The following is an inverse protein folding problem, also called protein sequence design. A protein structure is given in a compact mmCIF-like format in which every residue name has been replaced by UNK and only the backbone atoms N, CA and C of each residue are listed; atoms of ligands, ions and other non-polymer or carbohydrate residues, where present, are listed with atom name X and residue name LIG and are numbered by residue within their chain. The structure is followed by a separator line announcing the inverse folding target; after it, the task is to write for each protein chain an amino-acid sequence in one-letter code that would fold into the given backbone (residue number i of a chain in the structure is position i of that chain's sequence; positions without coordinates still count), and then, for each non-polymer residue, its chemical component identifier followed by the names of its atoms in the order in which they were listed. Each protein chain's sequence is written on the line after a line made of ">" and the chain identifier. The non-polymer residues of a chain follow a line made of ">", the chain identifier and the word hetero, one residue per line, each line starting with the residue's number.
data_IF_927280820438
#
_entry.id   IF_927280820438
#
_cell.length_a   1.000
_cell.length_b   1.000
_cell.length_c   1.000
_cell.angle_alpha   90.00
_cell.angle_beta   90.00
_cell.angle_gamma   90.00
#
_symmetry.space_group_name_H-M   'P 1'
#
loop_
_entity.id
_entity.type
_entity.pdbx_description
1 polymer ?
#
# COMPACT_ATOMS: atom_id res chain seq x y z
N UNK A 1 -3.00 -15.23 -1.12
CA UNK A 1 -4.76 -15.06 -1.73
C UNK A 1 -5.03 -14.34 -2.62
N UNK A 2 -4.58 -13.16 -1.78
CA UNK A 2 -4.92 -11.57 -1.97
C UNK A 2 -3.62 -11.04 -2.74
N UNK A 3 -2.56 -11.31 -2.64
CA UNK A 3 -1.31 -11.17 -3.41
C UNK A 3 -1.59 -11.52 -5.03
N UNK A 4 -2.11 -12.48 -5.37
CA UNK A 4 -2.43 -13.17 -6.45
C UNK A 4 -3.73 -12.12 -7.21
N UNK A 5 -4.33 -12.12 -6.38
CA UNK A 5 -5.67 -10.98 -7.13
C UNK A 5 -5.39 -9.55 -7.57
N UNK A 6 -4.47 -9.00 -7.00
CA UNK A 6 -3.74 -7.90 -6.73
C UNK A 6 -3.05 -8.22 -8.34
N UNK A 7 -2.62 -8.60 -8.10
CA UNK A 7 -1.42 -9.18 -9.42
C UNK A 7 -1.91 -9.71 -10.58
N UNK A 8 -3.49 -10.26 -10.75
CA UNK A 8 -3.83 -10.67 -11.75
C UNK A 8 -5.11 -9.18 -12.21
N UNK A 9 -4.65 -7.98 -11.64
CA UNK A 9 -5.46 -6.83 -11.70
C UNK A 9 -7.41 -7.02 -11.29
N UNK A 10 -7.43 -8.25 -10.62
CA UNK A 10 -8.94 -8.11 -10.26
C UNK A 10 -9.23 -7.67 -8.70
N UNK A 11 -9.39 -6.11 -9.44
CA UNK A 11 -8.70 -5.05 -8.05
C UNK A 11 -10.25 -5.16 -7.18
N UNK A 12 -11.44 -5.36 -8.22
CA UNK A 12 -12.86 -5.39 -7.80
C UNK A 12 -13.00 -6.57 -6.51
N UNK A 13 -12.67 -7.70 -6.77
CA UNK A 13 -12.96 -8.84 -5.76
C UNK A 13 -11.65 -9.06 -4.76
N UNK A 14 -10.24 -8.44 -4.76
CA UNK A 14 -9.72 -7.89 -3.88
C UNK A 14 -10.19 -6.63 -2.64
N UNK A 15 -11.07 -5.53 -3.48
CA UNK A 15 -12.14 -5.11 -3.09
C UNK A 15 -12.81 -5.70 -2.04
N UNK A 16 -13.75 -6.72 -2.27
CA UNK A 16 -14.96 -7.39 -1.28
C UNK A 16 -14.32 -8.62 -0.62
N UNK A 17 -13.21 -9.08 -0.81
CA UNK A 17 -12.70 -9.90 -0.11
C UNK A 17 -11.88 -8.80 1.56
N UNK A 18 -11.10 -7.64 0.82
CA UNK A 18 -11.48 -6.63 2.08
C UNK A 18 -12.20 -6.01 2.81
N UNK A 19 -13.80 -5.90 2.51
CA UNK A 19 -14.97 -5.50 3.01
C UNK A 19 -15.57 -6.86 4.08
N UNK A 20 -15.05 -8.30 3.52
CA UNK A 20 -15.08 -9.19 4.37
C UNK A 20 -14.28 -9.58 5.24
N UNK A 21 -12.99 -9.06 5.16
CA UNK A 21 -11.81 -9.08 6.37
C UNK A 21 -12.32 -8.32 7.12
N UNK A 22 -12.85 -7.10 6.96
CA UNK A 22 -12.91 -6.40 8.29
C UNK A 22 -13.81 -6.71 9.33
N UNK A 23 -14.49 -8.35 8.66
CA UNK A 23 -15.03 -9.03 10.01
C UNK A 23 -13.96 -10.36 10.46
N UNK A 24 -12.91 -10.23 10.25
CA UNK A 24 -12.20 -11.17 10.24
C UNK A 24 -10.57 -10.43 10.65
N UNK A 25 -10.21 -10.10 12.28
CA UNK A 25 -8.89 -9.97 13.00
C UNK A 25 -7.96 -9.60 12.83
N UNK A 26 -8.14 -8.84 11.51
CA UNK A 26 -6.75 -8.20 10.60
C UNK A 26 -6.94 -6.69 11.26
N UNK A 27 -6.00 -6.17 12.22
CA UNK A 27 -6.40 -4.56 12.40
C UNK A 27 -6.07 -3.55 10.76
N UNK A 28 -7.25 -2.97 11.43
CA UNK A 28 -7.06 -1.91 9.79
C UNK A 28 -5.63 -1.12 9.65
N UNK A 29 -5.12 -1.13 10.86
CA UNK A 29 -4.13 -0.33 10.40
C UNK A 29 -2.97 -1.10 9.00
N UNK A 30 -2.53 -2.32 9.24
CA UNK A 30 -1.82 -3.06 9.01
C UNK A 30 -2.22 -3.06 7.57
N UNK A 31 -3.45 -3.66 7.61
CA UNK A 31 -4.10 -3.87 6.13
C UNK A 31 -3.84 -2.43 5.03
N UNK A 32 -4.20 -1.29 5.96
CA UNK A 32 -4.42 -0.18 5.09
C UNK A 32 -2.47 -0.02 4.43
N UNK A 33 -1.94 0.09 5.29
CA UNK A 33 -0.47 0.04 5.25
C UNK A 33 0.15 -1.10 3.61
N UNK A 34 -0.32 -2.26 3.74
CA UNK A 34 -0.57 -3.02 2.75
C UNK A 34 -0.66 -2.77 1.46
N UNK A 35 -1.97 -2.18 1.65
CA UNK A 35 -2.60 -1.57 0.35
C UNK A 35 -1.55 -0.45 -0.26
N UNK A 36 -0.66 0.56 1.01
CA UNK A 36 -0.47 1.67 0.33
C UNK A 36 1.03 0.77 -0.33
N UNK A 37 1.92 0.20 -0.06
CA UNK A 37 3.11 -0.58 -0.23
C UNK A 37 2.72 -1.27 -1.85
N UNK A 38 1.87 -1.96 -1.71
CA UNK A 38 1.30 -2.46 -2.95
C UNK A 38 1.30 -1.86 -3.80
N UNK A 39 0.14 -0.71 -3.78
CA UNK A 39 0.16 0.08 -4.99
C UNK A 39 1.61 1.31 -5.25
N UNK A 40 1.94 1.66 -4.28
CA UNK A 40 3.49 2.36 -4.49
C UNK A 40 4.41 1.24 -5.33
N UNK A 41 4.59 0.04 -5.16
CA UNK A 41 5.17 -0.87 -5.95
C UNK A 41 4.86 -0.91 -7.41
N UNK A 42 3.36 -1.27 -7.58
CA UNK A 42 2.96 -0.71 -9.09
C UNK A 42 2.71 0.67 -9.65
N UNK A 43 3.58 1.40 -9.07
CA UNK A 43 3.55 3.11 -9.24
C UNK A 43 2.39 3.93 -9.61
N UNK A 44 1.20 3.53 -9.01
CA UNK A 44 -0.20 3.66 -8.71
C UNK A 44 -0.42 4.90 -7.43
N UNK A 45 1.11 6.31 -7.64
CA UNK A 45 1.04 7.15 -6.58
C UNK A 45 -0.58 7.73 -6.02
N UNK A 46 -1.22 8.12 -7.12
CA UNK A 46 -2.92 8.67 -6.53
C UNK A 46 -3.64 7.70 -5.97
N UNK A 47 -3.63 6.64 -6.23
CA UNK A 47 -4.17 5.95 -5.33
C UNK A 47 -3.40 5.76 -3.90
N UNK A 48 -2.32 5.37 -4.05
CA UNK A 48 -1.88 5.09 -2.67
C UNK A 48 -1.87 6.59 -1.74
N UNK A 49 -1.57 7.55 -2.57
CA UNK A 49 -2.10 9.31 -1.91
C UNK A 49 -3.61 8.73 -1.12
N UNK A 50 -4.46 8.08 -1.69
CA UNK A 50 -5.66 8.03 -1.50
C UNK A 50 -5.79 7.65 -0.05
N UNK A 51 -5.33 6.01 0.17
CA UNK A 51 -4.84 5.58 0.78
C UNK A 51 -4.28 5.88 2.09
N UNK A 52 -3.19 6.62 1.98
CA UNK A 52 -2.30 7.29 3.01
C UNK A 52 -3.55 8.37 3.68
N UNK A 53 -4.15 9.37 3.01
CA UNK A 53 -5.25 10.06 3.71
C UNK A 53 -5.97 9.31 4.73
N UNK A 54 -6.22 7.92 4.39
CA UNK A 54 -7.44 7.36 4.71
C UNK A 54 -6.74 6.85 6.57
N UNK A 55 -4.86 6.20 6.19
CA UNK A 55 -4.33 5.91 7.01
C UNK A 55 -4.26 7.71 8.31
N UNK A 56 -4.15 8.42 7.89
CA UNK A 56 -3.92 9.94 8.73
C UNK A 56 -5.16 9.75 9.56
N UNK A 57 -6.38 10.21 8.20
CA UNK A 57 -7.75 10.17 8.90
C UNK A 57 -8.26 9.51 10.15
N UNK A 58 -7.74 8.04 10.24
CA UNK A 58 -8.13 7.22 11.41
C UNK A 58 -6.60 7.15 12.46
N UNK A 59 -5.89 8.23 12.33
CA UNK A 59 -4.99 7.68 13.07
C UNK A 59 -3.83 6.65 13.45
N UNK A 60 -4.07 5.88 12.08
CA UNK A 60 -2.72 4.68 12.51
C UNK A 60 -1.44 5.09 12.06
N UNK A 61 -0.96 4.34 12.39
CA UNK A 61 0.34 4.46 12.29
C UNK A 61 1.44 3.87 10.83
N UNK A 62 1.96 4.68 10.11
CA UNK A 62 2.70 4.21 9.48
C UNK A 62 3.79 2.56 9.55
N UNK A 63 3.62 1.89 9.08
CA UNK A 63 4.93 1.00 9.28
C UNK A 63 6.16 0.95 8.34
N UNK A 64 6.83 0.95 8.95
CA UNK A 64 8.69 1.28 8.45
C UNK A 64 8.52 0.74 7.19
N UNK A 65 7.84 -0.45 6.83
CA UNK A 65 8.26 -1.27 5.19
C UNK A 65 7.58 0.13 4.57
N UNK A 66 6.60 0.53 4.56
CA UNK A 66 5.42 1.27 3.80
C UNK A 66 6.43 3.01 3.79
N UNK A 67 7.19 3.31 5.02
CA UNK A 67 7.66 4.73 5.07
C UNK A 67 9.10 5.05 4.23
N UNK A 68 9.80 3.49 4.39
CA UNK A 68 10.73 2.95 3.56
C UNK A 68 10.71 3.11 1.84
N UNK A 69 9.39 2.53 1.39
CA UNK A 69 9.52 2.96 -0.08
C UNK A 69 8.72 4.08 -0.58
N UNK A 70 8.03 4.70 0.38
CA UNK A 70 7.65 5.99 0.02
C UNK A 70 9.20 6.80 -0.15
N UNK A 71 10.18 6.61 0.78
CA UNK A 71 11.45 7.31 0.71
C UNK A 71 12.06 7.15 -0.32
N UNK A 72 11.92 5.65 -0.95
CA UNK A 72 12.79 4.86 -2.05
C UNK A 72 12.24 5.49 -3.15
N UNK A 73 10.87 6.29 -3.53
CA UNK A 73 9.83 6.53 -4.52
C UNK A 73 10.75 7.64 -4.42
N UNK A 74 10.33 8.86 -3.83
CA UNK A 74 10.52 10.78 -3.53
C UNK A 74 12.17 10.78 -3.75
N UNK A 75 12.52 10.23 -2.74
CA UNK A 75 13.99 10.56 -2.73
C UNK A 75 14.79 10.27 -3.94
N UNK A 76 15.25 11.49 -4.50
CA UNK A 76 15.93 11.76 -6.19
C UNK A 76 16.64 10.73 -6.38
N UNK A 77 16.31 9.78 -7.22
CA UNK A 77 17.80 8.86 -7.41
C UNK A 77 18.78 9.74 -8.45
N UNK A 78 19.59 9.89 -7.30
CA UNK A 78 20.77 10.69 -8.16
C UNK A 78 21.61 9.07 -8.71
N UNK A 79 21.69 9.00 -9.71
CA UNK A 79 22.15 7.53 -10.26
C UNK A 79 23.31 8.20 -10.06
N UNK A 80 24.06 7.58 -9.26
CA UNK A 80 25.60 7.39 -9.48
C UNK A 80 25.70 5.75 -10.23
N UNK A 81 25.31 5.87 -11.20
CA UNK A 81 25.59 5.19 -12.52
C UNK A 81 27.02 4.99 -12.70
N UNK A 82 27.80 3.72 -11.57
CA UNK A 82 28.91 3.18 -11.50
C UNK A 82 29.01 2.36 -12.70
N UNK A 83 29.56 3.11 -13.63
CA UNK A 83 30.54 2.28 -14.70
C UNK A 83 31.20 1.47 -14.28
#
# INVERSE_FOLDING_TARGET
>A
MMTNLINEGLLVEADNIFSSMEKTCCAPNALLNHVVRVLLEKGEIIRSGSYLSKIDENNFSLEASTIELLISLFSRKGHARNT
#
